data_IF_761526708419
#
_entry.id   IF_761526708419
#
_cell.length_a   1.000
_cell.length_b   1.000
_cell.length_c   1.000
_cell.angle_alpha   90.00
_cell.angle_beta   90.00
_cell.angle_gamma   90.00
#
_symmetry.space_group_name_H-M   'P 1'
#
loop_
_entity.id
_entity.type
_entity.pdbx_description
1 polymer ?
#
# COMPACT_ATOMS: atom_id res chain seq x y z
N UNK A 1 0.89 -5.93 -4.33
CA UNK A 1 0.99 -7.38 -3.74
C UNK A 1 0.44 -8.76 -3.91
N UNK A 2 -1.17 -8.67 -3.43
CA UNK A 2 -1.98 -9.50 -3.51
C UNK A 2 -2.12 -10.82 -4.19
N UNK A 3 -1.91 -10.25 -5.55
CA UNK A 3 -1.54 -11.02 -6.92
C UNK A 3 -0.04 -11.91 -6.68
N UNK A 4 1.27 -11.02 -6.61
CA UNK A 4 2.20 -12.05 -5.99
C UNK A 4 2.05 -12.88 -5.34
N UNK A 5 1.79 -12.40 -4.46
CA UNK A 5 1.76 -13.37 -2.85
C UNK A 5 0.91 -15.13 -3.31
N UNK A 6 0.24 -14.55 -3.53
CA UNK A 6 -0.99 -15.69 -4.49
C UNK A 6 -0.08 -16.81 -5.52
N UNK A 7 0.26 -16.24 -6.49
CA UNK A 7 1.52 -16.61 -7.35
C UNK A 7 2.59 -17.42 -6.29
N UNK A 8 3.22 -16.45 -5.70
CA UNK A 8 4.48 -17.27 -4.80
C UNK A 8 3.77 -18.53 -3.78
N UNK A 9 3.04 -18.60 -3.51
CA UNK A 9 2.28 -19.18 -2.12
C UNK A 9 2.28 -20.80 -2.94
N UNK A 10 2.94 -21.79 -2.57
CA UNK A 10 3.28 -23.07 -2.51
C UNK A 10 1.71 -23.92 -2.68
N UNK A 11 1.70 -24.94 -3.68
CA UNK A 11 0.42 -25.16 -4.01
C UNK A 11 -1.04 -24.73 -3.51
N UNK A 12 -0.54 -23.28 -4.60
CA UNK A 12 -1.71 -21.94 -4.45
C UNK A 12 -2.77 -22.54 -5.24
N UNK A 13 -3.82 -22.12 -4.15
CA UNK A 13 -5.51 -22.57 -4.47
C UNK A 13 -6.57 -21.18 -3.62
N UNK A 14 -7.47 -21.11 -4.25
CA UNK A 14 -7.77 -19.68 -3.98
C UNK A 14 -8.18 -19.69 -2.13
N UNK A 15 -9.15 -21.35 -1.91
CA UNK A 15 -9.09 -21.69 -0.68
C UNK A 15 -8.15 -21.16 0.40
N UNK A 16 -6.70 -22.01 0.10
CA UNK A 16 -5.75 -21.75 0.70
C UNK A 16 -5.16 -20.42 0.48
N UNK A 17 -5.26 -20.01 -0.10
CA UNK A 17 -4.67 -18.04 -0.15
C UNK A 17 -5.78 -17.51 0.83
N UNK A 18 -7.02 -17.69 0.87
CA UNK A 18 -7.91 -16.89 1.86
C UNK A 18 -7.93 -17.39 3.28
N UNK A 19 -7.72 -18.72 3.45
CA UNK A 19 -7.08 -19.22 4.96
C UNK A 19 -5.97 -18.01 5.66
N UNK A 20 -4.39 -18.34 4.72
CA UNK A 20 -3.87 -17.44 5.09
C UNK A 20 -3.96 -16.14 5.24
N UNK A 21 -4.46 -15.56 4.17
CA UNK A 21 -5.25 -13.94 4.31
C UNK A 21 -5.46 -14.10 5.60
N UNK A 22 -6.74 -14.38 5.50
CA UNK A 22 -7.86 -14.34 6.83
C UNK A 22 -7.14 -14.74 7.73
N UNK A 23 -6.39 -15.33 8.06
CA UNK A 23 -5.39 -15.67 9.50
C UNK A 23 -4.45 -14.53 10.38
N UNK A 24 -3.84 -13.82 8.75
CA UNK A 24 -3.04 -13.47 8.85
C UNK A 24 -3.27 -11.60 9.21
N UNK A 25 -4.78 -11.59 8.77
CA UNK A 25 -5.40 -10.19 8.66
C UNK A 25 -6.21 -10.32 10.05
N UNK A 26 -6.35 -11.51 10.59
CA UNK A 26 -7.51 -11.48 11.82
C UNK A 26 -6.04 -11.24 12.97
N UNK A 27 -4.88 -11.75 12.97
CA UNK A 27 -3.75 -11.48 13.77
C UNK A 27 -3.52 -10.30 13.61
N UNK A 28 -3.02 -9.42 13.04
CA UNK A 28 -2.88 -8.27 12.38
C UNK A 28 -3.72 -7.23 12.97
N UNK A 29 -5.11 -7.48 13.25
CA UNK A 29 -5.81 -6.84 13.78
C UNK A 29 -6.19 -6.74 15.15
N UNK A 30 -6.29 -8.11 15.85
CA UNK A 30 -6.36 -8.47 17.18
C UNK A 30 -4.58 -7.92 17.86
N UNK A 31 -3.56 -7.83 17.24
CA UNK A 31 -2.19 -6.88 17.43
C UNK A 31 -2.43 -5.64 17.82
N UNK A 32 -3.06 -4.91 16.40
CA UNK A 32 -3.57 -3.59 16.57
C UNK A 32 -4.41 -2.81 17.47
N UNK A 33 -5.39 -3.42 17.41
CA UNK A 33 -6.47 -3.26 18.46
C UNK A 33 -5.57 -3.68 19.78
N UNK A 34 -5.11 -4.37 19.93
CA UNK A 34 -4.35 -4.56 21.96
C UNK A 34 -3.41 -3.39 21.53
N UNK A 35 -2.52 -2.69 20.73
CA UNK A 35 -1.95 -1.97 21.09
C UNK A 35 -2.40 -0.48 20.49
N UNK A 36 -3.76 -0.40 20.19
CA UNK A 36 -4.51 0.68 20.43
C UNK A 36 -4.84 1.17 21.58
N UNK A 37 -5.99 -0.19 21.89
CA UNK A 37 -6.31 -0.37 23.47
C UNK A 37 -5.60 0.00 24.59
N UNK A 38 -4.05 -0.49 24.55
CA UNK A 38 -3.39 -0.21 25.89
C UNK A 38 -2.91 1.31 25.34
N UNK A 39 -2.74 1.72 24.60
CA UNK A 39 -2.10 3.44 23.80
C UNK A 39 -3.43 4.13 24.75
N UNK A 40 -4.62 4.23 24.84
CA UNK A 40 -5.70 4.48 24.97
C UNK A 40 -5.81 4.33 26.21
N UNK A 41 -5.89 3.51 26.83
CA UNK A 41 -6.12 3.24 28.48
C UNK A 41 -4.54 3.84 29.12
N UNK A 42 -4.00 4.21 28.55
CA UNK A 42 -2.62 5.07 28.89
C UNK A 42 -3.04 6.69 28.47
N UNK A 43 -2.81 6.93 27.96
CA UNK A 43 -2.78 8.28 27.29
C UNK A 43 -4.64 9.43 27.56
N UNK A 44 -5.44 8.46 27.04
CA UNK A 44 -6.79 9.06 27.01
C UNK A 44 -6.86 9.40 25.75
N UNK A 45 -7.52 10.92 25.94
CA UNK A 45 -7.85 11.73 24.40
C UNK A 45 -6.43 12.24 23.97
N UNK A 46 -5.27 12.32 24.79
CA UNK A 46 -4.02 13.16 24.73
C UNK A 46 -3.08 12.24 23.89
N UNK A 47 -3.28 10.94 22.75
CA UNK A 47 -2.41 10.64 22.03
C UNK A 47 -2.00 11.53 20.72
N UNK A 48 -0.61 11.16 21.07
CA UNK A 48 0.21 11.66 20.08
C UNK A 48 0.03 10.71 18.46
N UNK A 49 -0.48 11.35 17.13
CA UNK A 49 0.03 10.43 16.00
C UNK A 49 1.45 9.37 16.33
N UNK A 50 2.34 9.86 17.06
CA UNK A 50 3.11 8.93 16.77
C UNK A 50 2.96 9.10 18.43
N UNK A 51 2.66 7.90 19.08
CA UNK A 51 2.50 6.97 20.44
C UNK A 51 3.91 7.54 21.51
N UNK A 52 5.42 7.27 20.80
CA UNK A 52 6.42 7.07 21.64
C UNK A 52 6.79 8.62 21.83
N UNK A 53 6.03 9.68 21.21
CA UNK A 53 6.22 11.42 21.60
C UNK A 53 5.64 11.33 22.83
N UNK A 54 4.73 10.92 23.10
CA UNK A 54 3.34 11.18 24.63
C UNK A 54 4.53 10.70 25.98
N UNK A 55 5.71 9.48 25.69
CA UNK A 55 6.26 9.19 26.88
C UNK A 55 7.97 10.36 27.44
N UNK A 56 8.52 10.30 28.16
CA UNK A 56 9.58 11.01 28.52
C UNK A 56 10.76 10.65 27.61
N UNK A 57 11.37 11.65 27.48
CA UNK A 57 12.62 11.96 26.63
C UNK A 57 13.93 10.90 27.35
N UNK A 58 13.65 10.91 28.83
CA UNK A 58 14.53 10.36 29.85
C UNK A 58 14.53 9.09 30.38
N UNK A 59 13.21 8.59 29.40
CA UNK A 59 12.97 6.77 29.81
C UNK A 59 14.06 6.05 28.59
N UNK A 60 14.85 5.16 29.16
CA UNK A 60 15.58 4.58 28.41
C UNK A 60 14.86 3.68 27.95
N UNK A 61 14.28 3.34 27.90
CA UNK A 61 13.29 2.02 26.95
C UNK A 61 12.24 2.37 26.06
N UNK A 62 11.87 3.67 26.50
CA UNK A 62 11.22 4.67 25.18
C UNK A 62 12.05 5.11 24.73
N UNK A 63 13.67 5.80 24.59
CA UNK A 63 14.75 5.76 24.21
C UNK A 63 14.59 5.06 22.93
N UNK A 64 15.19 3.31 23.12
CA UNK A 64 15.84 2.32 22.25
C UNK A 64 14.45 1.61 21.75
N UNK A 65 13.29 1.94 22.03
CA UNK A 65 12.17 2.00 20.66
C UNK A 65 11.98 3.12 20.04
N UNK A 66 12.27 4.35 20.22
CA UNK A 66 12.43 4.91 19.48
C UNK A 66 13.66 5.08 18.44
N UNK A 67 14.69 4.46 18.67
CA UNK A 67 15.83 4.02 17.75
C UNK A 67 15.43 2.59 16.88
N UNK A 68 14.70 1.74 17.58
CA UNK A 68 14.19 1.10 16.73
C UNK A 68 13.31 0.85 15.69
N UNK A 69 12.22 1.97 15.95
CA UNK A 69 11.95 2.47 15.31
C UNK A 69 12.18 3.51 13.78
N UNK A 70 13.50 4.09 14.91
CA UNK A 70 14.10 4.66 13.13
C UNK A 70 14.57 3.96 12.62
N UNK A 71 15.18 2.65 13.00
CA UNK A 71 15.90 1.64 12.38
C UNK A 71 15.01 1.19 11.33
N UNK A 72 13.55 0.87 11.94
CA UNK A 72 13.22 -0.03 10.93
C UNK A 72 12.40 0.97 9.48
N UNK A 73 12.14 2.29 9.91
CA UNK A 73 11.91 3.34 9.05
C UNK A 73 12.92 3.25 7.99
N UNK A 74 14.51 3.78 8.57
CA UNK A 74 15.81 3.51 7.70
C UNK A 74 16.03 2.95 7.02
N UNK A 75 15.66 1.16 7.29
CA UNK A 75 15.74 0.22 6.73
C UNK A 75 14.37 0.02 5.41
N UNK A 76 13.40 0.41 5.56
CA UNK A 76 11.92 0.08 5.14
C UNK A 76 11.87 0.91 4.18
N UNK A 77 12.50 2.56 4.37
CA UNK A 77 12.18 3.67 3.50
C UNK A 77 12.56 3.39 1.91
N UNK A 78 14.09 2.66 1.97
CA UNK A 78 14.40 2.98 0.44
C UNK A 78 13.53 1.33 -0.40
N UNK A 79 13.04 0.60 0.21
CA UNK A 79 11.95 -0.37 -0.45
C UNK A 79 10.73 0.22 -1.11
N UNK A 80 10.26 1.32 -0.06
CA UNK A 80 9.11 1.93 -0.51
C UNK A 80 9.48 3.28 -1.58
N UNK A 81 10.25 3.62 -1.69
CA UNK A 81 10.95 5.13 -1.88
C UNK A 81 10.98 4.50 -3.57
N UNK A 82 11.30 3.14 -3.80
CA UNK A 82 11.96 2.57 -5.60
C UNK A 82 10.71 2.15 -6.30
N UNK A 83 9.59 1.92 -5.94
CA UNK A 83 7.89 1.92 -5.80
C UNK A 83 7.55 3.00 -6.02
N UNK A 84 7.58 3.99 -5.25
CA UNK A 84 7.06 5.13 -5.81
C UNK A 84 7.96 6.28 -6.50
N UNK A 85 8.97 6.03 -6.71
CA UNK A 85 10.38 6.45 -8.01
C UNK A 85 9.32 5.86 -8.99
N UNK A 86 9.45 4.23 -9.36
CA UNK A 86 8.89 3.63 -10.30
C UNK A 86 7.04 4.17 -10.86
N UNK A 87 6.66 3.95 -10.04
CA UNK A 87 5.15 4.59 -9.80
C UNK A 87 4.60 6.17 -10.79
N UNK A 88 5.81 7.12 -10.45
CA UNK A 88 5.89 8.03 -10.94
C UNK A 88 6.60 8.13 -12.16
N UNK A 89 7.28 7.29 -13.21
CA UNK A 89 8.06 6.83 -14.30
C UNK A 89 6.51 6.29 -15.13
N UNK A 90 6.04 5.41 -14.99
CA UNK A 90 4.67 4.99 -14.95
C UNK A 90 3.84 5.68 -15.47
N UNK A 91 3.71 6.71 -13.98
CA UNK A 91 2.54 8.63 -14.70
C UNK A 91 3.01 8.61 -15.59
N UNK A 92 3.98 9.19 -15.77
CA UNK A 92 5.02 10.16 -16.50
C UNK A 92 4.66 8.78 -17.94
N UNK A 93 4.61 7.87 -18.26
CA UNK A 93 4.53 6.60 -19.84
C UNK A 93 6.12 6.96 -20.11
N UNK A 94 7.17 6.62 -18.96
CA UNK A 94 8.58 6.90 -19.29
C UNK A 94 9.38 5.31 -19.67
N UNK A 95 9.19 4.65 -20.47
CA UNK A 95 9.74 3.75 -21.01
C UNK A 95 10.69 2.56 -20.33
N UNK A 96 10.74 1.84 -19.76
CA UNK A 96 11.92 1.46 -19.40
C UNK A 96 13.65 1.34 -20.25
N UNK A 97 13.40 1.52 -21.26
CA UNK A 97 14.38 1.55 -21.88
C UNK A 97 15.33 3.32 -21.67
N UNK A 98 14.07 4.15 -21.46
CA UNK A 98 14.69 5.07 -21.53
C UNK A 98 14.78 5.66 -19.45
N UNK A 99 14.58 4.83 -18.67
CA UNK A 99 15.03 4.94 -17.35
C UNK A 99 17.06 4.74 -16.94
N UNK A 100 17.45 5.18 -17.50
CA UNK A 100 19.07 5.38 -17.29
C UNK A 100 19.69 6.41 -16.39
N UNK A 101 20.58 5.49 -15.48
CA UNK A 101 21.04 6.47 -14.31
C UNK A 101 20.56 7.82 -14.39
N UNK A 102 21.02 8.87 -15.21
CA UNK A 102 20.98 10.15 -14.79
C UNK A 102 19.51 10.55 -14.44
N UNK A 103 18.61 9.66 -15.43
CA UNK A 103 16.78 9.76 -14.98
C UNK A 103 16.73 9.70 -13.58
N UNK A 104 16.87 8.26 -13.47
CA UNK A 104 16.53 7.84 -12.23
C UNK A 104 17.22 8.34 -10.85
N UNK A 105 18.30 9.22 -11.08
CA UNK A 105 18.84 9.64 -9.70
C UNK A 105 18.78 11.51 -10.23
N UNK A 106 18.00 11.80 -11.31
CA UNK A 106 17.11 13.19 -11.07
C UNK A 106 15.96 13.28 -10.60
N UNK A 107 15.77 12.63 -10.84
CA UNK A 107 14.03 12.08 -10.16
C UNK A 107 14.12 11.67 -8.68
N UNK A 108 15.10 11.01 -8.39
CA UNK A 108 15.44 10.82 -6.84
C UNK A 108 15.21 11.91 -6.14
N UNK A 109 16.51 13.15 -6.66
CA UNK A 109 16.72 14.49 -6.13
C UNK A 109 15.46 14.88 -5.99
N UNK A 110 14.72 15.57 -7.04
CA UNK A 110 13.21 16.36 -7.13
C UNK A 110 12.36 15.51 -6.17
N UNK A 111 11.92 13.80 -5.88
CA UNK A 111 11.24 13.62 -5.24
C UNK A 111 11.67 13.89 -3.42
N UNK A 112 12.89 13.31 -3.26
CA UNK A 112 13.56 13.62 -1.78
C UNK A 112 13.80 15.10 -1.32
N UNK A 113 14.13 16.36 -2.43
CA UNK A 113 13.87 17.14 -1.89
C UNK A 113 12.23 18.03 -2.25
N UNK A 114 11.37 17.17 -2.73
CA UNK A 114 9.58 17.65 -2.59
C UNK A 114 9.21 17.15 -1.12
N UNK A 115 9.83 15.37 -1.16
CA UNK A 115 9.01 15.23 0.11
C UNK A 115 10.13 15.71 1.45
N UNK A 116 11.09 15.76 1.39
CA UNK A 116 11.64 16.83 2.55
C UNK A 116 10.78 18.31 2.49
N UNK A 117 10.68 18.96 1.93
CA UNK A 117 9.95 20.30 1.71
C UNK A 117 8.79 20.14 2.35
N UNK A 118 7.79 19.01 1.96
CA UNK A 118 6.70 18.43 2.64
C UNK A 118 6.98 18.61 3.98
N UNK A 119 7.53 17.37 4.48
CA UNK A 119 7.71 17.33 5.79
C UNK A 119 7.90 18.21 6.75
N UNK A 120 8.86 19.34 6.30
CA UNK A 120 9.18 20.63 6.80
C UNK A 120 7.60 21.71 6.91
N UNK A 121 6.76 21.67 6.32
CA UNK A 121 5.81 21.99 6.61
C UNK A 121 4.68 21.33 7.23
N UNK A 122 4.82 20.08 7.29
CA UNK A 122 3.58 19.42 7.63
C UNK A 122 4.31 18.60 8.87
N UNK A 123 3.91 18.69 9.51
CA UNK A 123 4.76 18.01 11.15
C UNK A 123 3.77 16.92 11.99
N UNK A 124 2.52 17.16 11.60
CA UNK A 124 1.73 16.23 12.20
C UNK A 124 0.94 14.94 11.46
N UNK A 125 1.83 13.84 12.02
CA UNK A 125 1.43 12.64 11.56
C UNK A 125 0.55 12.07 11.02
N UNK A 126 -0.48 12.21 12.42
CA UNK A 126 -1.91 11.97 12.23
C UNK A 126 -2.90 12.37 11.17
N UNK A 127 -2.39 13.62 10.97
CA UNK A 127 -3.15 14.45 9.65
C UNK A 127 -2.74 13.28 8.39
N UNK A 128 -1.21 13.21 8.39
CA UNK A 128 -0.98 12.76 7.10
C UNK A 128 -1.43 11.37 6.74
N UNK A 129 -1.21 10.32 8.01
CA UNK A 129 -2.18 9.43 8.12
C UNK A 129 -3.57 9.32 7.40
N UNK A 130 -3.71 9.82 8.54
CA UNK A 130 -5.43 10.31 8.16
C UNK A 130 -5.88 10.78 6.39
N UNK A 131 -5.97 11.68 5.97
CA UNK A 131 -5.67 11.47 4.36
C UNK A 131 -5.14 10.78 3.74
N UNK A 132 -3.84 10.27 3.79
CA UNK A 132 -3.35 8.71 3.35
C UNK A 132 -5.06 7.72 3.13
N UNK A 133 -5.02 7.43 4.13
CA UNK A 133 -6.31 6.82 4.62
C UNK A 133 -7.42 7.07 4.02
N UNK A 134 -7.64 7.92 3.61
CA UNK A 134 -9.12 8.82 3.26
C UNK A 134 -9.17 8.86 1.81
N UNK A 135 -8.41 9.27 1.29
CA UNK A 135 -8.03 9.23 -0.41
C UNK A 135 -7.96 8.17 -0.99
N UNK A 136 -6.49 7.48 -0.60
CA UNK A 136 -5.96 6.73 -1.51
C UNK A 136 -6.35 5.11 -0.86
N UNK A 137 -6.44 5.58 0.28
CA UNK A 137 -7.28 3.65 1.07
C UNK A 137 -8.28 3.32 0.36
N UNK A 138 -9.03 4.19 0.24
CA UNK A 138 -10.87 4.42 0.07
C UNK A 138 -10.66 4.08 -1.22
N UNK A 139 -9.75 4.33 -2.47
CA UNK A 139 -9.73 4.65 -3.91
C UNK A 139 -9.06 2.98 -3.93
N UNK A 140 -8.01 2.37 -3.58
CA UNK A 140 -7.42 0.91 -3.60
C UNK A 140 -8.42 0.05 -2.92
N UNK A 141 -8.99 0.20 -2.16
CA UNK A 141 -10.23 -0.57 -1.28
C UNK A 141 -11.33 -1.15 -2.15
N UNK A 142 -12.17 -0.35 -2.12
CA UNK A 142 -13.38 0.07 -2.81
C UNK A 142 -13.61 0.34 -4.40
N UNK A 143 -12.72 1.11 -4.61
CA UNK A 143 -13.06 2.00 -5.81
C UNK A 143 -12.00 1.43 -7.34
N UNK A 144 -11.63 1.36 -7.36
CA UNK A 144 -10.51 0.24 -8.44
C UNK A 144 -11.08 -1.26 -8.20
N UNK A 145 -11.39 -1.86 -7.09
CA UNK A 145 -11.75 -3.49 -7.37
C UNK A 145 -12.79 -3.39 -7.77
N UNK A 146 -14.32 -2.08 -7.80
CA UNK A 146 -15.22 -2.48 -8.58
C UNK A 146 -14.95 -2.03 -9.45
N UNK A 147 -14.32 -0.88 -9.94
CA UNK A 147 -14.34 -0.77 -11.43
C UNK A 147 -13.66 -1.80 -12.02
N UNK A 148 -12.34 -2.36 -11.48
CA UNK A 148 -11.83 -3.88 -12.36
C UNK A 148 -12.55 -4.91 -12.64
N UNK A 149 -13.79 -5.30 -11.65
CA UNK A 149 -14.77 -6.18 -11.59
C UNK A 149 -15.52 -5.39 -12.42
N UNK A 150 -16.40 -4.79 -12.64
CA UNK A 150 -17.23 -4.18 -14.10
C UNK A 150 -16.91 -4.25 -15.26
N UNK A 151 -15.59 -3.96 -15.08
CA UNK A 151 -15.19 -4.51 -16.62
C UNK A 151 -14.72 -6.09 -16.88
N UNK A 152 -14.11 -6.36 -16.04
CA UNK A 152 -14.11 -7.87 -16.35
C UNK A 152 -15.29 -8.51 -16.71
N UNK A 153 -16.40 -7.97 -16.30
CA UNK A 153 -17.85 -8.85 -16.33
C UNK A 153 -18.19 -8.20 -17.71
N UNK A 154 -18.39 -6.96 -17.92
CA UNK A 154 -18.48 -6.58 -19.55
C UNK A 154 -17.46 -7.30 -20.63
N UNK A 155 -16.25 -7.74 -20.49
CA UNK A 155 -15.37 -8.28 -21.23
C UNK A 155 -15.54 -9.84 -21.56
N UNK A 156 -16.19 -10.10 -20.59
CA UNK A 156 -16.78 -11.73 -20.22
C UNK A 156 -17.71 -12.09 -21.39
N UNK A 157 -18.97 -10.89 -21.13
CA UNK A 157 -20.12 -10.64 -22.04
C UNK A 157 -20.01 -10.41 -23.13
N UNK A 158 -19.07 -9.53 -23.49
CA UNK A 158 -18.83 -9.15 -25.27
C UNK A 158 -17.84 -10.81 -25.87
N UNK A 159 -17.11 -11.31 -24.99
CA UNK A 159 -16.70 -12.75 -25.42
C UNK A 159 -17.29 -13.63 -25.71
N UNK A 160 -18.73 -13.61 -25.00
CA UNK A 160 -19.35 -14.99 -24.87
C UNK A 160 -20.63 -14.43 -26.23
N UNK A 161 -20.77 -13.64 -26.87
CA UNK A 161 -21.46 -12.86 -27.55
C UNK A 161 -20.98 -12.86 -29.03
N UNK A 162 -19.56 -12.46 -28.58
CA UNK A 162 -18.63 -13.20 -29.55
C UNK A 162 -18.80 -14.44 -30.32
N UNK A 163 -18.53 -15.53 -29.54
CA UNK A 163 -18.37 -16.79 -30.01
C UNK A 163 -19.81 -17.24 -30.15
N UNK A 164 -20.58 -17.03 -29.54
CA UNK A 164 -21.99 -17.24 -30.16
C UNK A 164 -22.36 -16.66 -31.25
N UNK A 165 -21.71 -15.90 -31.90
CA UNK A 165 -21.83 -15.17 -33.31
C UNK A 165 -20.75 -15.67 -34.43
N UNK A 166 -19.73 -16.51 -33.78
CA UNK A 166 -19.09 -17.44 -34.91
C UNK A 166 -19.76 -18.66 -34.90
N UNK A 167 -20.09 -19.31 -33.51
CA UNK A 167 -20.75 -20.18 -34.01
C UNK A 167 -22.30 -20.21 -34.97
N UNK A 168 -22.98 -19.41 -34.70
CA UNK A 168 -24.18 -19.11 -35.51
C UNK A 168 -23.33 -19.16 -37.08
N UNK A 169 -22.44 -18.12 -37.62
CA UNK A 169 -22.03 -18.06 -38.57
C UNK A 169 -21.48 -19.68 -39.16
N UNK A 170 -20.71 -20.26 -38.43
CA UNK A 170 -20.75 -21.46 -39.00
C UNK A 170 -21.39 -23.02 -39.05
N UNK A 171 -22.57 -22.68 -38.40
CA UNK A 171 -23.71 -23.16 -38.53
C UNK A 171 -24.65 -22.76 -40.16
N UNK A 172 -24.01 -21.64 -40.28
CA UNK A 172 -25.40 -20.95 -41.51
C UNK A 172 -24.32 -21.60 -42.47
N UNK A 173 -22.78 -22.48 -42.68
CA UNK A 173 -21.97 -22.39 -43.87
C UNK A 173 -22.42 -24.06 -44.19
#
# INVERSE_FOLDING_TARGET
NAPKFYVELRNNTIERYNTVVSASFGASVAIFCAIAALGFLTFGGNCSGLILNNYSTKDGIMGLSRVAVAISIVFGYPLIFVGSRDGVLDLLNVPPSKRTNSVLNNLTFVLLAALTFLALNVTDLSFVLAIKGAVLGNALIYVFPALMFNTAVKRMEEGERGNLGAEAKVSLA
#
